data_IF_392164171447
#
_entry.id   IF_392164171447
#
_cell.length_a   1.000
_cell.length_b   1.000
_cell.length_c   1.000
_cell.angle_alpha   90.00
_cell.angle_beta   90.00
_cell.angle_gamma   90.00
#
_symmetry.space_group_name_H-M   'P 1'
#
loop_
_entity.id
_entity.type
_entity.pdbx_description
1 polymer ?
#
# COMPACT_ATOMS: atom_id res chain seq x y z
N UNK A 1 -14.64 -14.17 7.80
CA UNK A 1 -14.19 -14.25 6.45
C UNK A 1 -12.71 -14.27 6.34
N UNK A 2 -12.02 -15.25 5.28
CA UNK A 2 -10.51 -15.22 5.23
C UNK A 2 -10.28 -14.21 4.44
N UNK A 3 -9.29 -12.89 5.27
CA UNK A 3 -8.61 -11.65 4.56
C UNK A 3 -7.32 -11.62 4.25
N UNK A 4 -7.03 -12.28 3.46
CA UNK A 4 -5.47 -12.08 3.02
C UNK A 4 -4.56 -11.14 3.39
N UNK A 5 -4.97 -10.05 3.16
CA UNK A 5 -4.77 -8.86 2.97
C UNK A 5 -5.04 -8.22 4.70
N UNK A 6 -5.89 -8.40 5.34
CA UNK A 6 -6.56 -7.50 6.17
C UNK A 6 -6.31 -8.37 7.72
N UNK A 7 -6.24 -7.70 8.83
CA UNK A 7 -6.13 -8.09 10.57
C UNK A 7 -6.89 -7.24 11.11
N UNK A 8 -8.40 -7.91 12.03
CA UNK A 8 -9.31 -7.37 12.61
C UNK A 8 -8.67 -8.14 14.22
N UNK A 9 -8.31 -6.29 14.93
CA UNK A 9 -8.26 -6.42 16.28
C UNK A 9 -8.85 -5.85 17.20
N UNK A 10 -9.72 -6.36 17.52
CA UNK A 10 -10.77 -5.41 18.61
C UNK A 10 -11.79 -4.76 17.73
N UNK A 11 -11.39 -3.11 18.02
CA UNK A 11 -11.90 -2.33 17.00
C UNK A 11 -11.19 -1.69 15.70
N UNK A 12 -10.00 -1.84 15.75
CA UNK A 12 -9.47 -2.07 14.96
C UNK A 12 -9.14 -2.47 13.57
N UNK A 13 -9.23 -2.46 12.28
CA UNK A 13 -9.29 -3.07 10.74
C UNK A 13 -7.35 -2.32 10.51
N UNK A 14 -6.59 -3.55 10.12
CA UNK A 14 -5.18 -3.12 9.39
C UNK A 14 -5.19 -4.09 8.25
N UNK A 15 -5.36 -3.04 6.99
CA UNK A 15 -4.93 -3.83 5.96
C UNK A 15 -3.72 -3.55 5.41
N UNK A 16 -3.01 -4.69 4.65
CA UNK A 16 -1.51 -4.52 4.29
C UNK A 16 -1.46 -5.31 2.92
N UNK A 17 -0.56 -4.22 2.19
CA UNK A 17 -0.65 -4.21 0.83
C UNK A 17 1.26 -4.26 0.68
N UNK A 18 1.48 -5.01 -0.51
CA UNK A 18 2.49 -5.10 -0.89
C UNK A 18 2.87 -3.96 -1.61
N UNK A 19 4.21 -3.44 -1.26
CA UNK A 19 5.01 -2.13 -2.03
C UNK A 19 5.67 -2.49 -3.06
N UNK A 20 5.61 -4.01 -3.15
CA UNK A 20 6.20 -4.52 -4.54
C UNK A 20 4.94 -4.29 -5.72
N UNK A 21 4.06 -4.26 -5.10
CA UNK A 21 2.53 -3.80 -5.99
C UNK A 21 1.77 -3.26 -5.70
N UNK A 22 1.82 -1.97 -4.97
CA UNK A 22 1.06 -0.85 -4.62
C UNK A 22 2.47 -0.04 -4.67
N UNK A 23 1.74 1.39 -4.48
CA UNK A 23 2.60 2.88 -4.27
C UNK A 23 1.46 2.95 -2.76
N UNK A 24 2.30 3.76 -2.21
CA UNK A 24 1.14 4.20 -0.77
C UNK A 24 0.08 5.50 -1.28
N UNK A 25 0.57 5.91 -2.61
CA UNK A 25 -0.51 7.13 -3.45
C UNK A 25 -1.34 6.48 -4.11
N UNK A 26 -1.27 5.16 -4.29
CA UNK A 26 -2.53 4.47 -5.45
C UNK A 26 -3.70 4.09 -4.29
N UNK A 27 -3.01 3.74 -3.01
CA UNK A 27 -3.91 2.94 -1.88
C UNK A 27 -4.61 4.23 -1.69
N UNK A 28 -3.92 5.02 -1.17
CA UNK A 28 -4.58 6.37 -0.53
C UNK A 28 -5.23 6.99 -1.59
N UNK A 29 -5.60 7.10 -2.73
CA UNK A 29 -6.14 7.14 -3.93
C UNK A 29 -8.10 6.41 -3.98
N UNK A 30 -7.35 4.79 -3.97
CA UNK A 30 -8.73 4.20 -3.75
C UNK A 30 -9.43 4.33 -2.50
N UNK A 31 -8.67 4.43 -1.37
CA UNK A 31 -9.17 4.31 0.26
C UNK A 31 -10.14 6.08 -0.28
N UNK A 32 -9.82 6.90 -0.97
CA UNK A 32 -10.66 8.73 -0.49
C UNK A 32 -11.88 7.86 -1.66
N UNK A 33 -12.18 7.32 -2.64
CA UNK A 33 -13.16 7.47 -3.43
C UNK A 33 -14.35 6.74 -2.59
N UNK A 34 -13.76 5.99 -1.74
CA UNK A 34 -14.86 5.43 -1.00
C UNK A 34 -14.94 5.61 1.09
N UNK A 35 -14.27 6.83 1.16
CA UNK A 35 -14.11 7.37 2.46
C UNK A 35 -15.52 7.38 2.87
N UNK A 36 -16.18 7.83 2.21
CA UNK A 36 -18.00 8.19 2.15
C UNK A 36 -18.59 7.02 2.87
N UNK A 37 -18.60 6.13 2.03
CA UNK A 37 -19.12 4.73 2.59
C UNK A 37 -18.42 3.96 3.89
N UNK A 38 -17.32 4.46 3.93
CA UNK A 38 -16.39 3.63 5.26
C UNK A 38 -17.22 5.07 6.40
N UNK A 39 -17.13 5.96 6.30
CA UNK A 39 -17.58 6.75 7.39
C UNK A 39 -19.26 6.43 8.09
N UNK A 40 -20.34 6.17 6.65
CA UNK A 40 -20.93 5.88 6.85
C UNK A 40 -21.53 4.33 7.49
N UNK A 41 -20.52 3.54 7.53
CA UNK A 41 -20.34 2.24 8.03
C UNK A 41 -19.92 2.18 9.90
N UNK A 42 -19.72 3.51 10.06
CA UNK A 42 -19.22 4.20 11.15
C UNK A 42 -17.50 3.37 11.47
N UNK A 43 -17.22 4.09 10.63
CA UNK A 43 -15.32 3.43 10.55
C UNK A 43 -14.46 4.55 10.22
N UNK A 44 -13.44 4.67 11.23
CA UNK A 44 -12.61 5.68 10.63
C UNK A 44 -11.71 5.45 9.94
N UNK A 45 -11.24 5.93 8.88
CA UNK A 45 -9.35 6.11 8.61
C UNK A 45 -8.71 6.68 9.39
N UNK A 46 -7.76 5.92 9.64
CA UNK A 46 -6.94 6.49 11.00
C UNK A 46 -5.47 7.07 10.23
N UNK A 47 -5.48 6.61 9.02
CA UNK A 47 -4.31 6.89 7.75
C UNK A 47 -3.41 5.41 7.30
N UNK A 48 -2.80 5.95 6.41
CA UNK A 48 -1.21 4.87 5.86
C UNK A 48 0.20 5.17 6.46
N UNK A 49 0.56 4.15 6.39
CA UNK A 49 2.01 4.13 6.74
C UNK A 49 2.73 2.81 5.90
N UNK A 50 4.04 3.35 5.82
CA UNK A 50 4.79 2.00 5.16
C UNK A 50 5.86 1.81 6.33
N UNK A 51 5.69 0.45 6.52
CA UNK A 51 6.55 -0.22 7.89
C UNK A 51 8.42 0.94 7.09
N UNK A 52 9.33 1.30 8.33
CA UNK A 52 10.40 1.39 7.88
C UNK A 52 10.92 0.00 8.65
N UNK A 53 11.99 -0.32 7.70
CA UNK A 53 13.08 -1.41 8.18
C UNK A 53 14.16 -0.94 8.40
N UNK A 54 14.71 -1.08 9.46
CA UNK A 54 15.59 -0.95 10.55
C UNK A 54 16.80 -1.46 10.37
N UNK A 55 17.79 -1.33 9.34
CA UNK A 55 19.13 -1.25 9.40
C UNK A 55 19.53 -1.46 7.74
N UNK A 56 20.57 -2.62 6.93
CA UNK A 56 20.69 -2.28 6.02
C UNK A 56 20.11 -3.52 5.34
N UNK A 57 19.25 -3.66 4.37
CA UNK A 57 18.90 -4.92 4.02
C UNK A 57 19.93 -5.15 2.67
N UNK A 58 19.77 -5.95 2.24
CA UNK A 58 21.11 -6.45 1.89
C UNK A 58 20.48 -7.21 0.15
N UNK A 59 19.13 -6.99 0.04
CA UNK A 59 18.19 -7.85 -1.12
C UNK A 59 16.95 -6.85 -0.91
N UNK A 60 16.46 -6.26 -2.36
CA UNK A 60 15.47 -5.43 -1.82
C UNK A 60 14.02 -6.44 -1.47
N UNK A 61 13.78 -5.96 0.03
CA UNK A 61 12.45 -6.10 0.44
C UNK A 61 10.83 -5.32 -0.06
N UNK A 62 10.24 -5.81 0.06
CA UNK A 62 9.03 -5.25 -0.45
C UNK A 62 8.71 -5.18 1.12
N UNK A 63 8.15 -3.90 1.11
CA UNK A 63 7.61 -3.34 2.65
C UNK A 63 6.79 -3.04 2.20
N UNK A 64 6.05 -3.73 3.41
CA UNK A 64 4.45 -3.10 4.11
C UNK A 64 3.98 -1.85 3.84
N UNK A 65 2.73 -1.53 2.93
CA UNK A 65 1.88 -0.47 3.33
C UNK A 65 0.70 -0.84 4.23
N UNK A 66 0.31 -0.46 5.47
CA UNK A 66 -0.28 -0.76 6.49
C UNK A 66 -1.33 0.43 6.45
N UNK A 67 -2.99 0.32 5.85
CA UNK A 67 -4.01 1.12 5.86
C UNK A 67 -4.68 1.20 7.93
N UNK A 68 -5.02 1.59 8.62
CA UNK A 68 -5.39 1.76 9.55
C UNK A 68 -6.86 2.17 9.65
N UNK A 69 -7.87 1.42 9.72
CA UNK A 69 -9.40 1.55 10.44
C UNK A 69 -9.87 1.86 11.68
N UNK A 70 -10.69 2.28 12.07
CA UNK A 70 -10.70 2.37 13.33
C UNK A 70 -12.55 2.54 13.57
N UNK A 71 -13.14 1.40 13.93
CA UNK A 71 -14.80 1.27 14.33
C UNK A 71 -15.23 2.40 15.60
N UNK A 72 -15.59 3.29 15.55
CA UNK A 72 -16.15 4.19 16.34
C UNK A 72 -17.88 4.27 16.52
N UNK A 73 -18.59 3.48 15.28
CA UNK A 73 -19.99 3.13 15.52
C UNK A 73 -20.98 2.90 16.59
N UNK A 74 -22.02 2.44 16.49
CA UNK A 74 -22.95 2.14 17.45
C UNK A 74 -23.43 0.65 16.71
N UNK A 75 -23.10 -0.47 16.97
CA UNK A 75 -23.39 -2.09 16.26
C UNK A 75 -21.99 -2.90 16.53
N UNK A 76 -22.48 -3.98 15.64
CA UNK A 76 -21.28 -4.93 15.24
C UNK A 76 -20.31 -4.68 14.79
N UNK A 77 -19.72 -3.87 15.21
CA UNK A 77 -17.96 -3.69 14.75
C UNK A 77 -17.39 -4.95 14.23
N UNK A 78 -17.45 -6.10 14.54
CA UNK A 78 -16.99 -6.85 13.23
C UNK A 78 -17.67 -6.86 11.95
N UNK A 79 -18.82 -7.10 11.81
CA UNK A 79 -19.56 -6.60 10.23
C UNK A 79 -19.32 -5.93 9.76
N UNK A 80 -19.16 -4.52 10.70
CA UNK A 80 -18.48 -3.26 9.91
C UNK A 80 -17.30 -3.22 9.41
N UNK A 81 -16.34 -3.70 10.06
CA UNK A 81 -14.56 -3.90 9.31
C UNK A 81 -14.88 -4.45 8.74
N UNK A 82 -15.69 -6.07 8.59
CA UNK A 82 -15.73 -7.46 7.51
C UNK A 82 -15.74 -6.45 6.14
N UNK A 83 -16.99 -5.28 6.32
CA UNK A 83 -17.92 -4.83 5.32
C UNK A 83 -16.43 -3.68 4.82
N UNK A 84 -16.09 -3.05 5.62
CA UNK A 84 -14.98 -1.81 5.36
C UNK A 84 -13.48 -2.49 4.67
N UNK A 85 -13.24 -3.59 4.73
CA UNK A 85 -12.14 -4.79 4.48
C UNK A 85 -12.38 -4.88 2.85
N UNK A 86 -14.52 -5.15 2.80
CA UNK A 86 -14.67 -5.42 1.38
C UNK A 86 -14.34 -4.23 0.31
N UNK A 87 -14.98 -3.26 0.80
CA UNK A 87 -15.20 -2.14 0.07
C UNK A 87 -13.62 -1.53 -0.43
N UNK A 88 -13.09 -1.16 0.37
CA UNK A 88 -11.62 -0.63 -0.03
C UNK A 88 -10.60 -2.11 -0.79
N UNK A 89 -10.96 -2.82 -0.73
CA UNK A 89 -9.85 -4.42 -0.91
C UNK A 89 -10.37 -4.03 -2.85
N UNK A 90 -11.94 -3.73 -2.67
CA UNK A 90 -12.70 -3.97 -4.13
C UNK A 90 -12.02 -2.24 -4.72
N UNK A 91 -12.13 -1.17 -4.20
CA UNK A 91 -11.63 -0.01 -4.99
C UNK A 91 -10.20 -0.28 -5.46
N UNK A 92 -9.37 -0.96 -4.28
CA UNK A 92 -7.79 -1.21 -4.84
C UNK A 92 -7.66 -1.62 -5.53
N UNK A 93 -8.35 -3.21 -6.42
CA UNK A 93 -8.72 -3.78 -7.16
C UNK A 93 -9.19 -3.21 -8.76
N UNK A 94 -10.30 -2.23 -8.57
CA UNK A 94 -10.90 -1.66 -9.14
C UNK A 94 -10.05 -0.61 -10.31
N UNK A 95 -9.27 -0.11 -9.29
CA UNK A 95 -8.49 0.71 -9.32
C UNK A 95 -6.97 0.30 -9.86
N UNK A 96 -6.56 -0.73 -10.04
CA UNK A 96 -5.40 -1.36 -10.00
C UNK A 96 -5.28 -1.10 -11.48
N UNK A 97 -3.87 -0.54 -12.50
CA UNK A 97 -3.30 -0.76 -13.51
C UNK A 97 -3.88 -2.31 -14.63
N UNK A 98 -4.12 -2.06 -15.86
CA UNK A 98 -4.02 -3.03 -16.31
C UNK A 98 -2.65 -3.61 -16.65
N UNK A 99 -2.80 -4.92 -16.78
CA UNK A 99 -1.74 -5.51 -17.41
C UNK A 99 -0.31 -4.77 -17.79
N UNK A 100 -1.14 -4.63 -19.09
CA UNK A 100 0.40 -3.80 -19.64
C UNK A 100 0.35 -2.34 -19.44
N UNK A 101 -0.18 -1.46 -18.43
CA UNK A 101 0.51 0.01 -17.77
C UNK A 101 1.06 -0.85 -17.06
N UNK A 102 0.46 -1.68 -15.92
CA UNK A 102 1.47 -2.41 -14.80
C UNK A 102 3.06 -2.40 -15.59
N UNK A 103 3.34 -3.38 -16.61
CA UNK A 103 4.42 -4.18 -16.98
C UNK A 103 5.62 -2.76 -17.47
N UNK A 104 4.58 -1.91 -18.55
CA UNK A 104 5.36 -0.80 -18.59
C UNK A 104 5.72 0.60 -17.66
N UNK A 105 4.65 0.24 -16.71
CA UNK A 105 5.57 1.01 -15.57
C UNK A 105 6.85 0.72 -14.75
N UNK A 106 6.75 -0.97 -14.87
CA UNK A 106 7.63 -1.73 -14.23
C UNK A 106 8.57 -1.62 -15.02
N UNK A 107 8.69 -1.75 -16.04
CA UNK A 107 10.06 -1.35 -16.99
C UNK A 107 10.87 -0.35 -17.19
N UNK A 108 9.90 1.20 -16.82
CA UNK A 108 10.29 2.38 -16.42
C UNK A 108 11.04 3.09 -15.56
N UNK A 109 10.35 2.23 -14.12
CA UNK A 109 11.46 1.91 -13.38
C UNK A 109 12.34 1.38 -12.91
N UNK A 110 12.61 -0.09 -13.82
CA UNK A 110 13.76 -0.56 -13.91
C UNK A 110 14.86 0.18 -14.59
N UNK A 111 14.74 0.95 -15.62
CA UNK A 111 15.78 1.85 -16.36
C UNK A 111 15.92 2.72 -15.36
N UNK A 112 15.23 3.60 -14.67
CA UNK A 112 15.74 4.65 -13.91
C UNK A 112 16.56 4.18 -13.07
N UNK A 113 16.36 2.68 -11.97
CA UNK A 113 17.38 2.48 -11.08
C UNK A 113 18.57 2.28 -12.38
N UNK A 114 18.64 1.18 -13.40
CA UNK A 114 20.15 0.95 -14.12
C UNK A 114 20.61 2.39 -14.38
N UNK A 115 20.34 3.29 -14.54
CA UNK A 115 20.56 5.05 -14.83
C UNK A 115 21.11 5.54 -13.71
N UNK A 116 20.76 5.21 -12.51
CA UNK A 116 21.12 6.08 -11.05
C UNK A 116 22.34 4.80 -10.97
N UNK A 117 22.49 3.75 -11.10
CA UNK A 117 23.88 2.81 -10.79
C UNK A 117 24.87 3.09 -11.64
N UNK A 118 24.80 3.30 -13.39
CA UNK A 118 25.77 4.13 -14.20
C UNK A 118 26.05 5.48 -13.57
N UNK A 119 25.21 6.29 -12.83
CA UNK A 119 25.67 7.49 -12.61
C UNK A 119 26.90 7.31 -11.27
N UNK A 120 26.39 6.53 -10.15
CA UNK A 120 27.00 6.30 -9.44
C UNK A 120 28.64 5.70 -9.67
N UNK A 121 28.59 4.58 -10.91
CA UNK A 121 29.60 4.25 -11.29
C UNK A 121 30.48 5.20 -11.78
N UNK A 122 29.96 6.29 -12.69
CA UNK A 122 30.71 7.19 -13.42
C UNK A 122 31.38 8.02 -12.08
N UNK A 123 30.75 8.61 -11.49
CA UNK A 123 31.24 9.25 -9.89
C UNK A 123 32.47 8.65 -9.25
N UNK A 124 32.09 7.23 -9.20
CA UNK A 124 33.00 6.46 -8.47
C UNK A 124 34.52 6.45 -9.21
N UNK A 125 34.61 6.35 -10.90
CA UNK A 125 35.58 5.87 -11.53
C UNK A 125 35.80 7.70 -11.51
N UNK A 126 35.67 8.43 -11.48
CA UNK A 126 36.03 9.93 -11.53
C UNK A 126 36.42 10.47 -10.29
N UNK A 127 36.07 9.79 -8.99
CA UNK A 127 37.05 10.56 -8.28
C UNK A 127 38.41 9.54 -7.39
N UNK A 128 38.55 8.60 -8.80
CA UNK A 128 39.99 7.73 -8.97
C UNK A 128 40.90 8.32 -9.40
N UNK A 129 40.87 9.48 -9.84
CA UNK A 129 41.86 10.39 -11.34
C UNK A 129 41.85 11.40 -10.09
#
# INVERSE_FOLDING_TARGET
>A
MQMPYGDISGNMLTMRFSSADFSVASVIAAIREHVDVVEELGVKFLGVATEITSGPTPVFRPTNIEAKFEYCGKGNCTECLERTYQVIWKGVIDTFPSEPEWAQAKSDFGQYIASQADLLRARTESSKD
#
